data_IF_822206270044
#
_entry.id   IF_822206270044
#
_cell.length_a   1.000
_cell.length_b   1.000
_cell.length_c   1.000
_cell.angle_alpha   90.00
_cell.angle_beta   90.00
_cell.angle_gamma   90.00
#
_symmetry.space_group_name_H-M   'P 1'
#
loop_
_entity.id
_entity.type
_entity.pdbx_description
1 polymer ?
#
# COMPACT_ATOMS: atom_id res chain seq x y z
N UNK A 1 52.86 -9.25 33.00
CA UNK A 1 52.74 -8.61 32.10
C UNK A 1 51.45 -9.81 31.57
N UNK A 2 49.88 -8.93 31.63
CA UNK A 2 48.86 -9.10 31.46
C UNK A 2 48.74 -8.74 29.99
N UNK A 3 48.04 -9.90 28.95
CA UNK A 3 47.72 -9.36 27.63
C UNK A 3 46.20 -9.19 27.66
N UNK A 4 45.81 -8.26 27.92
CA UNK A 4 44.24 -6.96 27.28
C UNK A 4 43.77 -8.10 26.24
N UNK A 5 42.91 -8.82 26.53
CA UNK A 5 42.45 -9.64 24.88
C UNK A 5 41.08 -8.44 24.90
N UNK A 6 41.16 -7.41 24.14
CA UNK A 6 40.14 -6.74 23.48
C UNK A 6 39.38 -7.72 22.15
N UNK A 7 38.32 -8.32 23.34
CA UNK A 7 37.09 -8.53 22.49
C UNK A 7 36.29 -7.74 21.72
N UNK A 8 37.16 -7.15 20.55
CA UNK A 8 36.30 -6.09 19.55
C UNK A 8 34.52 -6.81 19.61
N UNK A 9 33.79 -6.18 20.15
CA UNK A 9 31.90 -6.94 19.77
C UNK A 9 31.78 -6.27 18.72
N UNK A 10 31.91 -7.06 17.67
CA UNK A 10 31.17 -6.76 16.45
C UNK A 10 29.73 -6.05 17.01
N UNK A 11 29.59 -4.33 16.26
CA UNK A 11 28.33 -4.05 16.82
C UNK A 11 27.17 -4.25 16.51
N UNK A 12 26.01 -4.41 17.03
CA UNK A 12 25.40 -5.73 16.45
C UNK A 12 24.59 -4.72 15.12
N UNK A 13 23.97 -5.17 14.15
CA UNK A 13 23.24 -4.75 13.27
C UNK A 13 21.87 -4.03 13.58
N UNK A 14 21.82 -3.00 12.84
CA UNK A 14 20.64 -1.99 12.91
C UNK A 14 19.21 -2.92 12.84
N UNK A 15 18.23 -3.22 12.89
CA UNK A 15 16.72 -3.66 12.20
C UNK A 15 16.84 -3.67 10.58
N UNK A 16 16.97 -2.08 10.37
CA UNK A 16 16.75 -1.99 9.25
C UNK A 16 17.73 -2.58 7.81
N UNK A 17 19.48 -2.57 8.30
CA UNK A 17 20.01 -3.50 7.79
C UNK A 17 19.97 -4.83 8.35
N UNK A 18 19.54 -5.64 9.02
CA UNK A 18 19.04 -6.65 9.28
C UNK A 18 17.94 -7.67 7.84
N UNK A 19 17.08 -6.70 7.86
CA UNK A 19 16.13 -6.63 6.87
C UNK A 19 16.60 -6.82 5.69
N UNK A 20 17.10 -5.44 5.10
CA UNK A 20 17.83 -5.24 3.80
C UNK A 20 18.58 -6.20 3.31
N UNK A 21 19.47 -7.04 4.67
CA UNK A 21 20.40 -7.97 3.96
C UNK A 21 20.00 -9.38 4.42
N UNK A 22 18.95 -9.43 4.97
CA UNK A 22 18.64 -11.06 5.92
C UNK A 22 17.33 -11.63 5.73
N UNK A 23 16.39 -10.90 5.65
CA UNK A 23 14.96 -11.17 6.10
C UNK A 23 14.66 -11.95 4.78
N UNK A 24 15.13 -11.97 3.83
CA UNK A 24 14.99 -13.35 2.57
C UNK A 24 15.03 -14.20 2.63
N UNK A 25 16.22 -14.50 3.84
CA UNK A 25 16.86 -15.49 4.33
C UNK A 25 16.28 -16.32 5.13
N UNK A 26 15.08 -15.76 5.68
CA UNK A 26 14.49 -16.14 6.82
C UNK A 26 13.26 -16.96 6.27
N UNK A 27 12.75 -18.31 6.34
CA UNK A 27 11.62 -18.73 5.93
C UNK A 27 10.25 -18.05 6.38
N UNK A 28 9.48 -17.98 4.96
CA UNK A 28 7.93 -17.12 5.16
C UNK A 28 7.25 -17.54 6.23
N UNK A 29 6.49 -16.80 7.08
CA UNK A 29 5.33 -17.22 7.98
C UNK A 29 4.01 -17.01 7.20
N UNK A 30 3.10 -16.51 8.21
CA UNK A 30 1.68 -16.44 7.55
C UNK A 30 1.80 -15.00 7.16
N UNK A 31 0.92 -15.02 6.08
CA UNK A 31 0.25 -13.78 5.74
C UNK A 31 -1.27 -13.23 6.26
N UNK A 32 -1.72 -12.26 6.70
CA UNK A 32 -2.91 -11.76 6.65
C UNK A 32 -3.61 -10.46 5.82
N UNK A 33 -5.02 -10.44 5.48
CA UNK A 33 -5.38 -9.15 4.97
C UNK A 33 -6.86 -9.32 6.06
N UNK A 34 -7.30 -8.30 5.42
CA UNK A 34 -9.13 -7.96 6.27
C UNK A 34 -9.99 -9.52 5.32
N UNK A 35 -10.98 -9.95 5.91
CA UNK A 35 -11.92 -11.19 4.98
C UNK A 35 -12.68 -10.16 4.29
N UNK A 36 -13.13 -9.09 4.22
CA UNK A 36 -13.60 -8.25 2.58
C UNK A 36 -12.35 -7.54 1.88
N UNK A 37 -10.77 -8.02 1.67
CA UNK A 37 -10.12 -7.71 0.97
C UNK A 37 -10.78 -7.67 -0.57
N UNK A 38 -11.46 -8.13 -0.81
CA UNK A 38 -11.80 -8.50 -2.15
C UNK A 38 -12.76 -7.44 -2.69
N UNK A 39 -14.00 -6.69 -1.95
CA UNK A 39 -14.53 -5.61 -2.23
C UNK A 39 -14.13 -4.70 -1.41
N UNK A 40 -13.04 -4.77 -0.41
CA UNK A 40 -12.62 -3.20 -0.21
C UNK A 40 -11.76 -2.64 -0.59
N UNK A 41 -11.70 -1.15 -1.54
CA UNK A 41 -11.26 -0.21 -1.57
C UNK A 41 -9.65 -0.48 -1.01
N UNK A 42 -9.63 -0.11 0.19
CA UNK A 42 -8.57 -0.06 0.99
C UNK A 42 -8.30 -1.18 1.66
N UNK A 43 -7.19 -1.72 1.73
CA UNK A 43 -6.67 -3.12 2.54
C UNK A 43 -5.12 -2.89 2.79
N UNK A 44 -5.33 -3.71 4.22
CA UNK A 44 -4.13 -3.70 5.06
C UNK A 44 -4.06 -5.39 4.98
N UNK A 45 -2.68 -5.61 4.41
CA UNK A 45 -1.36 -6.52 4.40
C UNK A 45 -0.43 -7.36 5.12
N UNK A 46 -0.20 -8.49 5.80
CA UNK A 46 0.51 -8.13 6.63
C UNK A 46 1.65 -9.66 6.34
N UNK A 47 2.64 -9.09 5.87
CA UNK A 47 3.41 -10.50 5.73
C UNK A 47 4.87 -10.77 6.43
N UNK A 48 4.74 -11.88 7.29
CA UNK A 48 5.94 -12.44 8.33
C UNK A 48 6.88 -13.23 8.14
N UNK A 49 8.19 -13.08 8.85
CA UNK A 49 9.62 -13.98 8.36
C UNK A 49 9.71 -14.44 9.74
N UNK A 50 10.05 -16.10 9.56
CA UNK A 50 10.39 -17.05 10.94
C UNK A 50 11.94 -16.66 11.50
N UNK A 51 12.31 -16.06 12.27
CA UNK A 51 13.81 -16.58 13.20
C UNK A 51 13.74 -17.80 13.88
N UNK A 52 15.05 -18.24 13.96
CA UNK A 52 15.33 -19.60 14.38
C UNK A 52 14.91 -19.85 15.64
N UNK A 53 14.69 -18.84 16.24
CA UNK A 53 14.17 -19.17 17.86
C UNK A 53 12.43 -18.91 17.54
N UNK A 54 11.52 -18.90 16.65
CA UNK A 54 10.37 -18.23 16.98
C UNK A 54 9.74 -16.83 16.97
N UNK A 55 10.74 -16.11 16.99
CA UNK A 55 10.25 -14.51 16.61
C UNK A 55 10.22 -14.78 15.54
N UNK A 56 9.45 -13.47 14.79
CA UNK A 56 9.12 -12.84 14.56
C UNK A 56 9.27 -11.58 13.74
N UNK A 57 10.06 -11.53 12.29
CA UNK A 57 9.92 -9.97 11.97
C UNK A 57 9.08 -9.91 10.32
N UNK A 58 7.90 -8.80 10.81
CA UNK A 58 7.06 -8.47 9.88
C UNK A 58 6.58 -7.31 9.68
N UNK A 59 6.32 -6.82 8.11
CA UNK A 59 5.22 -5.55 7.57
C UNK A 59 4.32 -6.55 7.14
N UNK A 60 3.52 -4.29 7.55
CA UNK A 60 2.50 -4.44 7.28
C UNK A 60 2.48 -3.34 5.69
N UNK A 61 1.46 -2.94 5.11
CA UNK A 61 1.06 -2.88 4.05
C UNK A 61 -0.49 -2.32 3.99
N UNK A 62 -0.23 -1.03 3.82
CA UNK A 62 -1.76 -0.07 3.62
C UNK A 62 -1.84 -0.07 1.93
N UNK A 63 -2.61 -0.05 1.34
CA UNK A 63 -3.09 -0.15 -0.22
C UNK A 63 -4.56 0.01 -0.39
N UNK A 64 -4.09 0.99 -1.24
CA UNK A 64 -5.31 1.61 -1.84
C UNK A 64 -5.53 1.22 -3.33
N UNK A 65 -6.73 0.46 -3.23
CA UNK A 65 -6.99 -0.78 -5.11
C UNK A 65 -7.14 0.23 -5.92
N UNK A 66 -7.82 1.87 -5.62
CA UNK A 66 -8.13 2.34 -6.82
C UNK A 66 -7.40 2.91 -7.73
N UNK A 67 -6.41 3.69 -6.56
CA UNK A 67 -5.16 4.22 -7.86
C UNK A 67 -4.11 4.52 -6.91
N UNK A 68 -3.91 4.90 -5.61
CA UNK A 68 -2.82 5.19 -4.56
C UNK A 68 -1.25 4.32 -4.52
N UNK A 69 -2.06 2.72 -4.67
CA UNK A 69 -0.90 1.68 -4.76
C UNK A 69 -0.81 1.48 -3.04
N UNK A 70 0.58 1.59 -3.00
CA UNK A 70 1.25 1.09 -1.41
C UNK A 70 0.83 2.49 -0.83
N UNK A 71 0.15 3.10 0.11
CA UNK A 71 0.05 4.30 0.68
C UNK A 71 0.74 4.54 2.13
N UNK A 72 1.35 3.22 2.57
CA UNK A 72 1.54 3.08 4.03
C UNK A 72 2.34 1.89 4.28
N UNK A 73 3.59 1.77 4.67
CA UNK A 73 3.86 0.49 5.07
C UNK A 73 4.99 0.56 6.20
N UNK A 74 5.30 -0.40 7.43
CA UNK A 74 5.86 0.20 7.97
C UNK A 74 6.57 -1.52 8.96
N UNK A 75 7.79 -1.66 9.65
CA UNK A 75 8.51 -3.24 10.04
C UNK A 75 8.24 -3.20 11.33
N UNK A 76 8.16 -4.14 12.18
CA UNK A 76 8.04 -4.91 13.41
C UNK A 76 9.11 -5.98 13.22
N UNK A 77 10.61 -5.68 13.75
CA UNK A 77 11.53 -6.35 13.73
C UNK A 77 11.93 -7.01 15.06
N UNK A 78 12.16 -8.80 15.19
CA UNK A 78 12.36 -9.34 15.94
C UNK A 78 11.44 -9.87 17.12
N UNK A 79 9.97 -9.52 16.87
CA UNK A 79 8.80 -9.47 18.02
C UNK A 79 8.71 -10.95 18.14
N UNK A 80 8.09 -11.26 19.53
CA UNK A 80 7.33 -12.63 19.91
C UNK A 80 5.85 -12.92 19.40
N UNK A 81 5.18 -14.45 18.79
CA UNK A 81 4.55 -14.48 18.58
C UNK A 81 3.29 -14.10 19.28
N UNK A 82 3.31 -13.46 20.54
CA UNK A 82 2.35 -12.67 21.17
C UNK A 82 2.53 -11.53 20.68
N UNK A 83 3.33 -10.70 20.01
CA UNK A 83 3.43 -9.54 20.11
C UNK A 83 2.80 -9.42 18.56
N UNK A 84 2.41 -10.35 17.48
CA UNK A 84 2.37 -10.21 16.35
C UNK A 84 0.88 -10.33 16.30
N UNK A 85 0.29 -11.63 17.46
CA UNK A 85 -1.16 -11.46 17.74
C UNK A 85 -1.79 -10.17 18.19
N UNK A 86 -1.27 -9.49 18.89
CA UNK A 86 -1.32 -8.09 18.95
C UNK A 86 -1.44 -7.10 18.00
N UNK A 87 -0.61 -7.34 17.33
CA UNK A 87 -0.38 -6.23 15.72
C UNK A 87 -1.73 -6.98 14.78
N UNK A 88 -2.11 -7.90 14.84
CA UNK A 88 -3.09 -8.70 13.67
C UNK A 88 -4.28 -8.09 14.36
N UNK A 89 -4.70 -8.19 15.83
CA UNK A 89 -5.84 -7.95 16.40
C UNK A 89 -5.76 -6.41 16.40
N UNK A 90 -5.09 -5.29 16.37
CA UNK A 90 -5.35 -4.11 16.27
C UNK A 90 -6.08 -3.69 14.95
N UNK A 91 -5.26 -4.03 13.57
CA UNK A 91 -6.14 -4.13 12.58
C UNK A 91 -7.86 -4.79 12.48
N UNK A 92 -8.07 -5.99 13.29
CA UNK A 92 -8.83 -6.19 13.07
C UNK A 92 -9.85 -5.50 13.64
N UNK A 93 -10.97 -4.61 13.39
CA UNK A 93 -12.18 -3.78 13.99
C UNK A 93 -13.36 -4.52 13.81
N UNK A 94 -14.46 -4.27 15.05
CA UNK A 94 -15.06 -5.34 15.57
C UNK A 94 -16.26 -5.49 14.70
N UNK A 95 -16.84 -5.18 13.10
CA UNK A 95 -17.29 -5.75 12.20
C UNK A 95 -17.25 -6.15 11.04
N UNK A 96 -16.29 -5.13 10.31
CA UNK A 96 -16.15 -5.57 9.07
C UNK A 96 -14.45 -6.36 8.33
N UNK A 97 -13.72 -5.75 9.36
CA UNK A 97 -11.92 -6.01 9.15
C UNK A 97 -11.61 -6.75 9.74
N UNK A 98 -12.18 -7.98 10.04
CA UNK A 98 -11.74 -9.06 10.87
C UNK A 98 -10.37 -9.67 9.45
N UNK A 99 -9.00 -9.65 10.47
CA UNK A 99 -8.15 -10.12 9.84
C UNK A 99 -8.14 -11.51 9.47
N UNK A 100 -7.80 -12.03 8.46
CA UNK A 100 -7.95 -13.48 8.08
C UNK A 100 -6.46 -14.04 7.21
N UNK A 101 -6.12 -15.52 7.81
CA UNK A 101 -4.96 -15.90 6.99
C UNK A 101 -5.03 -16.12 5.46
N UNK A 102 -3.98 -15.84 4.88
CA UNK A 102 -3.86 -15.46 3.39
C UNK A 102 -2.48 -16.50 2.70
N UNK A 103 -2.57 -17.37 1.76
CA UNK A 103 -1.73 -17.63 1.18
C UNK A 103 -0.59 -16.22 0.89
N UNK A 104 0.75 -16.79 0.58
CA UNK A 104 2.09 -15.48 0.45
C UNK A 104 1.59 -14.78 -0.71
N UNK A 105 1.31 -16.14 -2.03
CA UNK A 105 1.05 -15.84 -3.61
C UNK A 105 0.16 -14.60 -3.72
N UNK A 106 -0.68 -14.90 -2.96
CA UNK A 106 -1.99 -14.04 -2.31
C UNK A 106 -1.61 -12.35 -1.88
N UNK A 107 -0.76 -12.24 -0.85
CA UNK A 107 0.29 -10.93 -0.05
C UNK A 107 0.87 -10.31 -1.51
N UNK A 108 2.24 -11.10 -1.68
CA UNK A 108 2.60 -10.87 -2.50
C UNK A 108 2.30 -10.17 -3.77
N UNK A 109 1.10 -10.63 -4.49
CA UNK A 109 0.20 -10.09 -5.86
C UNK A 109 -0.54 -9.22 -5.75
N UNK A 110 -1.12 -8.68 -3.98
CA UNK A 110 -1.84 -7.73 -3.47
C UNK A 110 -0.64 -6.35 -3.62
N UNK A 111 0.50 -6.66 -3.19
CA UNK A 111 1.72 -5.53 -2.81
C UNK A 111 2.10 -4.98 -4.01
N UNK A 112 2.86 -5.99 -4.74
CA UNK A 112 3.22 -5.70 -6.15
C UNK A 112 2.66 -4.93 -6.87
N UNK A 113 1.10 -5.94 -7.67
CA UNK A 113 0.22 -5.30 -8.27
C UNK A 113 -0.27 -4.02 -7.66
N UNK A 114 -0.56 -3.55 -6.66
CA UNK A 114 -0.78 -1.96 -6.38
C UNK A 114 -0.04 -0.84 -6.62
N UNK A 115 1.61 -1.49 -6.34
CA UNK A 115 2.10 -0.78 -6.95
C UNK A 115 2.41 -0.12 -8.19
N UNK A 116 2.33 -1.61 -9.07
CA UNK A 116 2.54 -1.49 -10.47
C UNK A 116 1.43 -0.53 -10.93
N UNK A 117 0.48 -0.96 -10.36
CA UNK A 117 -1.09 0.11 -10.88
C UNK A 117 -0.98 1.40 -10.61
N UNK A 118 -0.21 1.64 -9.37
CA UNK A 118 -0.10 3.07 -8.71
C UNK A 118 0.92 3.73 -9.87
N UNK A 119 1.84 3.40 -10.08
CA UNK A 119 3.15 3.59 -11.36
C UNK A 119 2.85 3.92 -12.63
N UNK A 120 1.68 3.30 -13.21
CA UNK A 120 1.33 3.33 -14.23
C UNK A 120 0.65 4.67 -14.48
N UNK A 121 0.10 5.71 -13.37
CA UNK A 121 -0.36 6.67 -13.22
C UNK A 121 1.16 8.13 -13.00
N UNK A 122 2.32 7.34 -12.17
CA UNK A 122 3.05 8.46 -11.78
C UNK A 122 3.56 8.25 -10.18
N UNK A 123 2.43 7.55 -9.68
CA UNK A 123 2.33 7.33 -8.16
C UNK A 123 3.62 6.37 -7.87
N UNK A 124 4.27 6.99 -7.04
CA UNK A 124 5.75 5.78 -6.45
C UNK A 124 5.11 5.08 -4.75
N UNK A 125 5.86 4.41 -4.48
CA UNK A 125 5.59 4.01 -3.18
C UNK A 125 6.11 4.81 -1.94
N UNK A 126 5.51 5.03 -1.08
CA UNK A 126 6.26 5.29 0.18
C UNK A 126 7.47 5.17 0.51
N UNK A 127 7.79 6.09 1.23
CA UNK A 127 9.90 6.19 1.20
C UNK A 127 9.92 4.69 1.97
N UNK A 128 9.34 4.44 2.93
CA UNK A 128 9.32 2.91 3.80
C UNK A 128 9.43 1.58 3.03
N UNK A 129 8.86 1.47 1.76
CA UNK A 129 9.10 0.70 0.92
C UNK A 129 10.77 0.15 0.47
N UNK A 130 11.10 1.17 1.07
CA UNK A 130 12.94 0.96 0.69
C UNK A 130 13.12 -0.29 1.66
N UNK A 131 12.84 -0.27 2.88
CA UNK A 131 13.22 -1.25 3.48
C UNK A 131 12.15 -2.50 3.95
N UNK A 132 11.14 -1.72 3.58
CA UNK A 132 9.79 -2.96 3.78
C UNK A 132 9.56 -4.60 2.77
N UNK A 133 10.27 -3.54 1.32
CA UNK A 133 10.10 -4.60 0.39
C UNK A 133 11.07 -6.21 0.36
N UNK A 134 12.35 -5.82 0.96
CA UNK A 134 13.07 -6.97 1.56
C UNK A 134 12.23 -7.66 2.72
N UNK A 135 11.12 -7.77 3.11
CA UNK A 135 10.24 -8.51 3.84
C UNK A 135 9.50 -9.86 2.71
N UNK A 136 9.48 -9.29 1.45
CA UNK A 136 8.80 -9.98 0.50
C UNK A 136 9.97 -10.59 -0.27
N UNK A 137 9.73 -11.78 -0.71
CA UNK A 137 10.75 -12.32 -1.90
C UNK A 137 10.49 -11.30 -3.28
N UNK A 138 11.53 -11.29 -3.96
CA UNK A 138 11.53 -10.46 -5.19
C UNK A 138 10.79 -10.54 -6.37
N UNK A 139 9.61 -9.92 -6.83
CA UNK A 139 8.77 -9.71 -8.06
C UNK A 139 9.66 -9.88 -9.26
N UNK A 140 9.42 -11.79 -8.97
CA UNK A 140 9.80 -12.76 -10.47
C UNK A 140 9.59 -13.86 -10.54
N UNK A 141 9.70 -14.08 -11.21
CA UNK A 141 8.65 -15.75 -11.63
C UNK A 141 8.91 -16.64 -10.51
N UNK A 142 9.35 -16.87 -10.01
CA UNK A 142 9.45 -17.79 -8.39
C UNK A 142 7.87 -17.88 -7.93
N UNK A 143 7.12 -16.49 -7.66
CA UNK A 143 6.23 -16.63 -6.75
C UNK A 143 5.08 -16.11 -8.40
N UNK A 144 4.25 -17.57 -8.85
CA UNK A 144 2.97 -17.52 -9.51
C UNK A 144 2.18 -16.14 -9.10
N UNK A 145 1.95 -15.28 -10.81
CA UNK A 145 0.99 -14.29 -10.95
C UNK A 145 -0.74 -14.57 -10.68
N UNK A 146 -1.05 -13.99 -9.98
CA UNK A 146 -2.40 -13.50 -9.58
C UNK A 146 -2.42 -12.53 -9.77
N UNK A 147 -3.35 -12.43 -11.15
CA UNK A 147 -3.95 -10.88 -11.63
C UNK A 147 -5.27 -10.61 -10.60
N UNK A 148 -5.10 -9.21 -10.20
CA UNK A 148 -6.09 -8.26 -10.03
C UNK A 148 -6.63 -7.63 -10.36
N UNK A 149 -8.01 -6.87 -10.47
CA UNK A 149 -8.69 -5.85 -10.67
C UNK A 149 -8.36 -4.63 -9.97
N UNK A 150 -7.52 -3.80 -10.40
CA UNK A 150 -6.91 -2.57 -10.56
C UNK A 150 -7.96 -1.57 -10.15
N UNK A 151 -8.19 -0.55 -9.92
CA UNK A 151 -9.25 0.69 -9.86
C UNK A 151 -10.67 0.66 -10.09
N UNK A 152 -11.31 1.51 -10.14
CA UNK A 152 -12.89 1.09 -10.63
C UNK A 152 -13.02 0.94 -12.33
N UNK A 153 -13.31 -0.06 -12.32
CA UNK A 153 -13.50 -1.07 -13.62
C UNK A 153 -12.77 -0.94 -14.42
N UNK A 154 -11.16 -0.84 -14.11
CA UNK A 154 -9.53 -1.06 -14.40
C UNK A 154 -9.37 0.08 -14.85
N UNK A 155 -10.46 1.21 -14.22
CA UNK A 155 -9.74 2.88 -14.61
C UNK A 155 -8.88 3.52 -12.95
N UNK A 156 -7.81 4.28 -13.50
CA UNK A 156 -7.32 4.94 -11.93
C UNK A 156 -8.70 5.63 -11.45
N UNK A 157 -8.68 5.57 -10.16
CA UNK A 157 -9.97 6.40 -9.74
C UNK A 157 -9.61 7.15 -8.06
N UNK A 158 -8.97 7.70 -8.05
CA UNK A 158 -8.56 8.97 -7.10
C UNK A 158 -9.64 8.93 -6.12
N UNK A 159 -9.76 8.67 -4.57
CA UNK A 159 -10.34 9.13 -4.07
C UNK A 159 -9.56 9.76 -2.65
N UNK A 160 -9.91 11.22 -2.66
CA UNK A 160 -9.15 12.05 -1.90
C UNK A 160 -9.74 12.93 -0.84
N UNK A 161 -9.33 12.67 0.58
CA UNK A 161 -9.93 13.74 1.49
C UNK A 161 -10.39 15.26 0.80
N UNK A 162 -9.56 15.85 0.69
CA UNK A 162 -9.96 17.62 -0.02
C UNK A 162 -9.05 18.09 -1.13
N UNK A 163 -9.33 19.14 -1.60
CA UNK A 163 -8.62 19.64 -2.42
C UNK A 163 -6.99 19.33 -2.83
N UNK A 164 -6.45 19.78 -1.33
CA UNK A 164 -5.17 20.02 -1.52
C UNK A 164 -4.80 18.08 -2.02
N UNK A 165 -5.04 17.22 -1.01
CA UNK A 165 -4.39 15.50 -1.79
C UNK A 165 -5.07 15.90 -3.31
N UNK A 166 -5.90 16.03 -4.11
CA UNK A 166 -6.19 16.00 -5.42
C UNK A 166 -4.66 16.71 -5.76
N UNK A 167 -4.72 17.72 -5.60
CA UNK A 167 -3.43 19.15 -6.34
C UNK A 167 -2.22 18.30 -6.46
N UNK A 168 -1.92 16.92 -5.43
CA UNK A 168 -0.63 16.57 -5.12
C UNK A 168 -0.76 15.61 -6.51
N UNK A 169 -1.19 14.95 -6.53
CA UNK A 169 -1.32 13.57 -7.42
C UNK A 169 -2.21 14.12 -8.88
N UNK A 170 -2.76 15.42 -9.02
CA UNK A 170 -3.75 15.73 -10.42
C UNK A 170 -2.94 15.72 -11.62
N UNK A 171 -1.01 16.57 -11.48
CA UNK A 171 -0.25 16.77 -12.94
C UNK A 171 0.15 15.32 -12.96
N UNK A 172 0.54 14.72 -11.87
CA UNK A 172 1.47 13.62 -12.35
C UNK A 172 0.63 12.60 -12.88
N UNK A 173 -0.72 12.73 -12.91
CA UNK A 173 -1.91 11.23 -12.98
C UNK A 173 -1.93 11.99 -14.29
N UNK A 174 -1.98 13.38 -14.79
CA UNK A 174 -2.79 13.94 -16.19
C UNK A 174 -1.23 13.45 -17.01
N UNK A 175 0.12 13.71 -16.71
CA UNK A 175 1.17 13.55 -17.27
C UNK A 175 1.24 12.26 -17.70
N UNK A 176 0.97 11.31 -17.31
CA UNK A 176 1.03 10.09 -16.96
C UNK A 176 0.07 8.94 -17.90
N UNK A 177 -1.42 9.50 -17.57
CA UNK A 177 -2.56 8.81 -17.75
C UNK A 177 -3.30 9.86 -19.15
N UNK A 178 -2.93 10.65 -19.44
CA UNK A 178 -3.46 11.97 -19.77
C UNK A 178 -5.16 12.51 -19.46
N UNK A 179 -6.19 11.72 -20.29
CA UNK A 179 -7.40 12.08 -19.39
C UNK A 179 -8.03 10.66 -18.89
N UNK A 180 -7.20 10.07 -18.65
CA UNK A 180 -7.94 7.91 -18.59
C UNK A 180 -7.68 7.88 -16.97
N UNK A 181 -8.31 8.97 -16.25
CA UNK A 181 -8.03 9.14 -14.93
C UNK A 181 -9.82 9.61 -14.27
N UNK A 182 -10.43 9.20 -13.12
CA UNK A 182 -11.37 9.66 -12.29
C UNK A 182 -10.82 10.15 -10.98
N UNK A 183 -11.41 10.93 -10.44
CA UNK A 183 -11.55 11.67 -8.94
C UNK A 183 -12.35 11.94 -8.12
N UNK A 184 -12.45 11.93 -7.16
CA UNK A 184 -13.90 12.78 -6.04
C UNK A 184 -12.83 12.95 -4.68
N UNK A 185 -13.86 14.14 -4.58
CA UNK A 185 -13.12 14.82 -3.11
C UNK A 185 -14.71 14.75 -1.93
N UNK A 186 -13.76 14.14 -1.14
CA UNK A 186 -14.76 13.96 0.19
C UNK A 186 -15.95 12.67 0.01
N UNK A 187 -16.52 13.00 0.58
CA UNK A 187 -18.46 12.56 0.64
C UNK A 187 -19.20 13.23 -0.24
N UNK A 188 -18.45 14.19 -1.29
CA UNK A 188 -19.29 14.85 -1.92
C UNK A 188 -19.36 13.91 -3.32
N UNK A 189 -20.45 14.10 -3.67
CA UNK A 189 -21.14 13.48 -4.95
C UNK A 189 -20.58 13.40 -6.35
N UNK A 190 -19.22 14.63 -6.37
CA UNK A 190 -19.01 15.38 -7.42
C UNK A 190 -17.61 14.62 -7.91
N UNK A 191 -17.82 13.94 -9.12
CA UNK A 191 -16.93 13.36 -9.80
C UNK A 191 -16.70 14.38 -10.66
N UNK A 192 -15.24 13.96 -10.98
CA UNK A 192 -14.22 15.18 -11.73
C UNK A 192 -13.64 14.35 -12.66
N UNK A 193 -13.95 14.50 -13.85
CA UNK A 193 -13.73 13.89 -15.24
C UNK A 193 -14.09 14.03 -16.73
N UNK A 194 -14.05 14.50 -17.55
CA UNK A 194 -14.65 14.97 -18.63
C UNK A 194 -15.63 16.34 -18.65
N UNK A 195 -15.77 16.35 -20.13
CA UNK A 195 -16.25 17.90 -20.81
C UNK A 195 -17.53 18.69 -20.83
N UNK A 196 -18.31 18.64 -19.85
CA UNK A 196 -19.90 18.81 -20.19
C UNK A 196 -20.27 19.53 -18.44
N UNK A 197 -20.25 20.44 -18.48
CA UNK A 197 -20.94 21.93 -17.15
C UNK A 197 -22.60 21.77 -17.64
N UNK A 198 -23.25 21.59 -17.40
CA UNK A 198 -24.98 21.96 -17.31
C UNK A 198 -24.93 22.25 -15.63
N UNK A 199 -25.25 23.35 -15.01
CA UNK A 199 -25.72 23.18 -13.50
C UNK A 199 -26.77 22.83 -13.39
N UNK A 200 -27.93 22.85 -14.06
CA UNK A 200 -29.21 22.00 -13.88
C UNK A 200 -29.25 20.62 -13.60
N UNK A 201 -28.22 20.00 -13.57
CA UNK A 201 -28.33 17.94 -13.47
C UNK A 201 -27.65 17.93 -12.10
N UNK A 202 -27.79 18.63 -11.00
CA UNK A 202 -27.49 18.47 -9.79
C UNK A 202 -28.72 17.64 -8.95
N UNK A 203 -29.12 16.69 -9.49
CA UNK A 203 -30.20 16.00 -8.30
C UNK A 203 -29.90 14.85 -8.88
N UNK A 204 -28.73 13.93 -8.07
CA UNK A 204 -28.21 12.82 -7.69
C UNK A 204 -27.97 11.90 -8.74
N UNK A 205 -26.95 12.93 -9.74
CA UNK A 205 -25.73 12.31 -10.51
C UNK A 205 -24.30 12.17 -10.01
N UNK A 206 -23.43 11.07 -10.61
CA UNK A 206 -22.33 11.16 -10.74
C UNK A 206 -21.37 12.09 -11.68
N UNK A 207 -21.03 13.57 -10.81
CA UNK A 207 -20.16 14.16 -11.88
C UNK A 207 -18.78 13.83 -11.89
N UNK A 208 -18.46 14.23 -13.69
CA UNK A 208 -17.25 14.23 -13.62
C UNK A 208 -16.73 15.72 -14.38
N UNK A 209 -15.72 16.13 -13.53
CA UNK A 209 -15.17 17.50 -13.66
C UNK A 209 -13.62 17.37 -14.33
N UNK A 210 -13.71 18.17 -15.52
CA UNK A 210 -12.55 18.40 -16.07
C UNK A 210 -11.20 19.01 -15.84
N UNK A 211 -9.90 17.73 -15.84
CA UNK A 211 -8.50 18.57 -15.08
C UNK A 211 -8.44 20.01 -15.21
N UNK A 212 -9.10 20.63 -16.36
CA UNK A 212 -8.56 21.84 -16.61
C UNK A 212 -9.59 22.75 -16.17
N UNK A 213 -10.75 22.33 -15.57
CA UNK A 213 -11.18 23.29 -15.03
C UNK A 213 -11.49 23.53 -13.62
N UNK A 214 -10.94 22.75 -13.24
CA UNK A 214 -10.14 22.51 -11.60
C UNK A 214 -8.97 23.28 -11.51
N UNK A 215 -7.88 23.00 -12.05
CA UNK A 215 -6.85 23.69 -12.44
C UNK A 215 -7.12 25.58 -12.29
N UNK A 216 -8.07 25.72 -12.75
CA UNK A 216 -8.93 27.63 -13.15
C UNK A 216 -9.16 27.54 -11.59
N UNK A 217 -9.64 26.84 -10.86
CA UNK A 217 -10.39 26.73 -9.32
C UNK A 217 -9.32 26.78 -8.48
N UNK A 218 -8.08 25.93 -8.67
CA UNK A 218 -7.07 26.13 -7.50
C UNK A 218 -6.02 27.66 -7.64
N UNK A 219 -6.04 28.26 -8.55
CA UNK A 219 -5.26 29.55 -9.22
C UNK A 219 -5.93 30.67 -8.77
N UNK A 220 -7.04 30.65 -8.08
CA UNK A 220 -7.92 31.89 -7.76
C UNK A 220 -8.57 31.54 -6.07
#
# INVERSE_FOLDING_TARGET
MGKKNNKSGAQPMSPEKYIKEKARMLPLGKCYTYANWKDADEIMVIVTRIHPKGTVTCADFCIDKLCKGLIGTRYFFNVSPRKLAEIVEYYSDKENDRMVEIPYEVAHNLIYGSIEFAEEAGIEPVDAWDITQYILEEDDDNVPLIEYQWGLNGMHYLLAEDRLEVSCYLSTMQEHLGRNFKFRIGDSTAYIGGWDWHEEEFQGCEYEIHVEAFLYFLTR
#
